data_IF_762502218586
#
_entry.id   IF_762502218586
#
_cell.length_a   1.000
_cell.length_b   1.000
_cell.length_c   1.000
_cell.angle_alpha   90.00
_cell.angle_beta   90.00
_cell.angle_gamma   90.00
#
_symmetry.space_group_name_H-M   'P 1'
#
loop_
_entity.id
_entity.type
_entity.pdbx_description
1 polymer ?
#
# COMPACT_ATOMS: atom_id res chain seq x y z
N UNK A 1 2.94 1.66 15.59
CA UNK A 1 1.49 1.13 15.35
C UNK A 1 1.21 -0.42 15.16
N UNK A 2 -0.02 -0.71 15.45
CA UNK A 2 0.02 -2.23 14.65
C UNK A 2 -0.48 -2.10 13.35
N UNK A 3 0.63 -3.53 12.59
CA UNK A 3 0.33 -3.74 11.79
C UNK A 3 -1.25 -4.15 10.88
N UNK A 4 -2.15 -3.83 11.63
CA UNK A 4 -3.18 -3.58 11.64
C UNK A 4 -3.80 -2.66 10.12
N UNK A 5 -2.98 -1.34 10.45
CA UNK A 5 -3.63 -0.49 9.31
C UNK A 5 -2.66 -0.79 8.44
N UNK A 6 -1.49 -1.28 8.03
CA UNK A 6 -0.53 -1.84 7.11
C UNK A 6 -1.36 -3.16 6.34
N UNK A 7 -1.91 -4.33 7.25
CA UNK A 7 -2.89 -5.15 7.03
C UNK A 7 -3.95 -4.74 6.16
N UNK A 8 -4.49 -3.61 5.95
CA UNK A 8 -5.49 -2.93 5.96
C UNK A 8 -5.68 -2.47 4.66
N UNK A 9 -4.43 -1.92 4.50
CA UNK A 9 -3.78 -1.48 3.37
C UNK A 9 -3.32 -2.49 2.26
N UNK A 10 -2.90 -3.23 2.51
CA UNK A 10 -2.70 -4.64 1.67
C UNK A 10 -4.68 -4.91 1.27
N UNK A 11 -4.81 -5.00 2.24
CA UNK A 11 -6.01 -5.99 1.92
C UNK A 11 -7.06 -5.08 0.92
N UNK A 12 -7.06 -3.73 0.97
CA UNK A 12 -8.13 -2.93 0.15
C UNK A 12 -7.27 -3.03 -1.44
N UNK A 13 -6.30 -2.75 -1.29
CA UNK A 13 -5.04 -3.28 -2.56
C UNK A 13 -4.93 -4.26 -3.26
N UNK A 14 -5.16 -5.27 -2.40
CA UNK A 14 -5.67 -6.87 -2.85
C UNK A 14 -6.61 -7.05 -3.37
N UNK A 15 -8.06 -6.21 -2.37
CA UNK A 15 -9.46 -6.03 -3.11
C UNK A 15 -9.53 -5.73 -4.61
N UNK A 16 -8.90 -4.77 -4.65
CA UNK A 16 -8.81 -3.50 -5.66
C UNK A 16 -8.15 -4.42 -7.25
N UNK A 17 -6.82 -4.43 -6.69
CA UNK A 17 -6.43 -5.39 -8.02
C UNK A 17 -7.29 -6.78 -8.13
N UNK A 18 -7.98 -7.62 -6.92
CA UNK A 18 -8.55 -8.60 -8.06
C UNK A 18 -9.82 -8.84 -8.45
N UNK A 19 -10.58 -7.46 -7.61
CA UNK A 19 -11.88 -7.02 -8.31
C UNK A 19 -11.74 -6.29 -9.96
N UNK A 20 -10.81 -5.37 -9.88
CA UNK A 20 -10.28 -5.16 -11.52
C UNK A 20 -9.51 -6.24 -12.34
N UNK A 21 -9.46 -7.45 -12.18
CA UNK A 21 -9.12 -8.83 -12.97
C UNK A 21 -9.98 -9.03 -13.08
N UNK A 22 -11.39 -9.72 -12.14
CA UNK A 22 -11.77 -10.62 -12.11
C UNK A 22 -13.49 -9.79 -12.79
N UNK A 23 -13.74 -8.51 -12.73
CA UNK A 23 -14.99 -7.81 -13.51
C UNK A 23 -14.28 -7.65 -15.03
N UNK A 24 -13.15 -7.56 -15.18
CA UNK A 24 -12.85 -7.32 -16.21
C UNK A 24 -12.81 -8.61 -17.04
N UNK A 25 -12.00 -10.01 -16.48
CA UNK A 25 -12.39 -11.35 -16.93
C UNK A 25 -14.01 -11.37 -17.36
N UNK A 26 -14.51 -11.23 -16.25
CA UNK A 26 -16.22 -11.26 -16.68
C UNK A 26 -17.08 -10.58 -17.56
N UNK A 27 -16.45 -9.20 -18.34
CA UNK A 27 -16.98 -8.26 -19.17
C UNK A 27 -18.13 -7.08 -18.08
N UNK A 28 -17.76 -7.36 -16.99
CA UNK A 28 -18.84 -6.94 -16.11
C UNK A 28 -18.02 -5.19 -15.63
N UNK A 29 -17.22 -4.86 -15.91
CA UNK A 29 -16.58 -4.10 -15.25
C UNK A 29 -17.29 -2.35 -15.13
N UNK A 30 -17.89 -2.33 -14.25
CA UNK A 30 -18.75 -1.57 -14.25
C UNK A 30 -19.20 -1.00 -12.63
N UNK A 31 -19.87 0.08 -12.93
CA UNK A 31 -20.46 0.81 -10.97
C UNK A 31 -21.13 0.39 -10.44
N UNK A 32 -21.84 -0.96 -11.06
CA UNK A 32 -22.97 -2.17 -10.23
C UNK A 32 -22.02 -2.92 -10.04
N UNK A 33 -21.13 -3.44 -10.66
CA UNK A 33 -20.72 -4.29 -9.99
C UNK A 33 -19.43 -4.21 -8.84
N UNK A 34 -18.96 -3.38 -9.27
CA UNK A 34 -17.51 -2.90 -8.16
C UNK A 34 -18.66 -2.61 -6.98
N UNK A 35 -19.70 -1.93 -6.61
CA UNK A 35 -20.79 -1.74 -5.33
C UNK A 35 -21.02 -3.08 -5.05
N UNK A 36 -21.03 -4.61 -5.79
CA UNK A 36 -21.58 -5.42 -5.09
C UNK A 36 -20.55 -5.83 -4.51
N UNK A 37 -18.78 -5.71 -5.25
CA UNK A 37 -17.37 -6.08 -4.08
C UNK A 37 -16.98 -5.18 -3.20
N UNK A 38 -17.61 -4.12 -3.08
CA UNK A 38 -17.41 -3.29 -1.84
C UNK A 38 -18.24 -4.63 -0.36
N UNK A 39 -19.29 -5.48 -0.65
CA UNK A 39 -19.50 -5.78 0.59
C UNK A 39 -18.63 -6.94 1.02
N UNK A 40 -17.99 -8.09 -0.02
CA UNK A 40 -16.66 -8.84 0.62
C UNK A 40 -15.48 -7.90 0.81
N UNK A 41 -15.41 -6.79 0.62
CA UNK A 41 -14.58 -5.42 1.10
C UNK A 41 -14.91 -5.42 2.73
N UNK A 42 -15.55 -5.01 2.65
CA UNK A 42 -16.04 -4.45 4.33
C UNK A 42 -16.25 -6.05 5.16
N UNK A 43 -17.10 -7.24 4.32
CA UNK A 43 -17.02 -8.28 5.00
C UNK A 43 -15.39 -8.69 5.74
N UNK A 44 -14.03 -8.39 5.08
CA UNK A 44 -12.77 -8.82 5.27
C UNK A 44 -12.57 -8.47 6.12
N UNK A 45 -12.44 -6.46 5.70
CA UNK A 45 -12.86 -5.39 6.74
C UNK A 45 -12.53 -5.97 8.59
N UNK A 46 -14.49 -6.61 7.95
CA UNK A 46 -14.69 -7.01 9.33
C UNK A 46 -14.23 -7.52 10.07
N UNK A 47 -14.14 -8.93 9.26
CA UNK A 47 -13.38 -10.05 10.09
C UNK A 47 -11.39 -9.56 10.48
N UNK A 48 -10.82 -8.49 9.89
CA UNK A 48 -9.89 -8.06 10.41
C UNK A 48 -9.70 -7.29 11.76
N UNK A 49 -11.10 -6.82 11.50
CA UNK A 49 -11.33 -6.03 12.94
C UNK A 49 -11.41 -7.13 13.80
N UNK A 50 -12.32 -7.91 13.30
CA UNK A 50 -12.90 -8.68 14.93
C UNK A 50 -11.48 -9.72 15.20
N UNK A 51 -10.94 -10.16 14.48
CA UNK A 51 -9.78 -10.86 15.03
C UNK A 51 -8.51 -9.98 15.68
N UNK A 52 -8.66 -8.28 15.93
CA UNK A 52 -7.73 -7.70 16.28
C UNK A 52 -9.01 -6.74 17.39
N UNK A 53 -9.39 -7.45 17.88
CA UNK A 53 -10.56 -6.99 19.26
C UNK A 53 -9.21 -6.39 20.59
N UNK A 54 -8.52 -7.44 20.47
CA UNK A 54 -7.16 -6.82 21.55
C UNK A 54 -6.44 -5.34 21.55
N UNK A 55 -6.25 -4.54 20.04
CA UNK A 55 -5.68 -4.08 19.48
C UNK A 55 -6.59 -2.37 20.26
N UNK A 56 -7.41 -2.15 20.52
CA UNK A 56 -7.76 -0.89 20.85
C UNK A 56 -7.42 -0.76 22.57
N UNK A 57 -6.50 -1.48 23.15
CA UNK A 57 -5.67 -0.90 24.57
C UNK A 57 -4.49 -0.24 24.27
N UNK A 58 -4.25 1.10 24.40
CA UNK A 58 -3.25 1.73 24.65
C UNK A 58 -2.08 2.14 24.12
N UNK A 59 -2.53 2.02 22.40
CA UNK A 59 -1.43 3.12 21.77
C UNK A 59 -1.68 4.00 21.00
N UNK A 60 -2.87 4.62 21.16
CA UNK A 60 -3.21 5.99 20.37
C UNK A 60 -1.98 7.18 20.50
N UNK A 61 -2.06 7.68 19.51
CA UNK A 61 -0.80 8.97 19.45
C UNK A 61 -1.83 9.88 19.70
N UNK A 62 -1.19 11.06 20.65
CA UNK A 62 -1.67 11.65 21.45
C UNK A 62 -1.07 12.80 20.81
N UNK A 63 -1.58 13.91 20.02
CA UNK A 63 -0.38 15.12 19.45
C UNK A 63 -0.84 16.52 20.80
N UNK A 64 -2.21 16.72 20.95
CA UNK A 64 -2.07 17.31 22.02
C UNK A 64 -0.51 17.17 23.39
N UNK A 65 -0.19 15.69 23.79
CA UNK A 65 0.58 15.34 24.78
C UNK A 65 2.21 16.09 23.96
N UNK A 66 2.43 15.74 22.95
CA UNK A 66 3.75 16.10 22.01
C UNK A 66 3.59 17.87 22.26
N UNK A 67 2.52 18.27 21.95
CA UNK A 67 2.41 19.87 21.95
C UNK A 67 2.94 20.64 23.56
N UNK A 68 1.92 19.81 24.83
CA UNK A 68 2.26 20.44 25.74
C UNK A 68 3.83 19.91 26.69
N UNK A 69 4.80 18.68 25.82
CA UNK A 69 5.87 18.95 26.03
C UNK A 69 6.68 19.60 25.33
N UNK A 70 6.70 20.06 24.35
CA UNK A 70 7.08 21.13 23.04
C UNK A 70 7.27 22.37 23.77
N UNK A 71 5.96 22.96 24.78
CA UNK A 71 6.10 23.94 25.28
C UNK A 71 7.02 23.80 26.46
N UNK A 72 7.28 23.00 27.30
CA UNK A 72 7.98 22.51 28.19
C UNK A 72 9.56 22.28 27.58
N UNK A 73 9.76 21.89 27.13
CA UNK A 73 10.91 21.52 26.21
C UNK A 73 11.43 21.64 24.70
N UNK A 74 11.22 22.75 24.11
CA UNK A 74 11.27 23.02 22.71
C UNK A 74 12.37 22.41 21.69
N UNK A 75 13.69 22.65 22.61
CA UNK A 75 14.58 22.30 22.35
C UNK A 75 14.50 20.64 21.77
N UNK A 76 14.02 20.01 22.30
CA UNK A 76 14.10 18.59 22.71
C UNK A 76 13.31 17.82 21.05
N UNK A 77 14.34 17.51 20.41
CA UNK A 77 13.73 16.78 19.00
C UNK A 77 12.58 15.82 19.35
N UNK A 78 12.92 14.71 20.04
CA UNK A 78 12.03 13.90 20.78
C UNK A 78 10.23 14.56 20.81
N UNK A 79 9.63 15.50 20.61
CA UNK A 79 9.03 16.45 20.32
C UNK A 79 8.42 16.98 19.36
N UNK A 80 9.29 17.92 18.42
CA UNK A 80 9.04 18.52 17.42
C UNK A 80 8.92 17.54 16.20
N UNK A 81 9.91 16.44 16.13
CA UNK A 81 9.87 15.66 14.89
C UNK A 81 8.58 14.94 14.94
N UNK A 82 7.70 14.22 15.45
CA UNK A 82 5.79 13.48 14.85
C UNK A 82 5.51 14.81 14.66
N UNK A 83 5.35 16.23 15.47
CA UNK A 83 4.45 17.28 14.92
C UNK A 83 4.76 17.59 13.30
N UNK A 84 6.08 17.89 13.10
CA UNK A 84 6.73 18.07 11.74
C UNK A 84 5.98 17.23 10.50
N UNK A 85 6.50 15.95 10.93
CA UNK A 85 5.84 15.01 10.29
C UNK A 85 4.12 15.26 10.21
N UNK A 86 3.37 15.41 11.33
CA UNK A 86 2.26 15.71 10.91
C UNK A 86 1.88 16.61 10.21
N UNK A 87 2.47 18.37 10.88
CA UNK A 87 2.09 19.23 9.70
C UNK A 87 2.67 18.92 8.41
N UNK A 88 3.76 18.09 7.90
CA UNK A 88 3.81 17.91 6.69
C UNK A 88 3.13 17.10 5.89
N UNK A 89 1.85 15.98 6.54
CA UNK A 89 1.21 15.31 6.46
C UNK A 89 -0.04 16.02 5.82
N UNK A 90 -0.29 16.93 6.66
CA UNK A 90 -1.33 18.51 6.66
C UNK A 90 -0.88 19.01 5.71
N UNK A 91 -0.01 19.54 5.02
CA UNK A 91 0.62 20.39 3.82
C UNK A 91 -0.09 19.74 2.65
N UNK A 92 0.49 18.38 2.62
CA UNK A 92 0.18 17.56 1.63
C UNK A 92 -1.29 17.10 1.06
N UNK A 93 -1.67 17.01 2.32
CA UNK A 93 -3.22 16.81 2.22
C UNK A 93 -3.97 18.00 1.67
N UNK A 94 -3.61 19.13 2.25
CA UNK A 94 -4.64 20.28 1.57
C UNK A 94 -3.82 20.87 0.15
N UNK A 95 -2.38 20.51 -0.22
CA UNK A 95 -1.68 20.45 -1.40
C UNK A 95 -2.93 19.76 -2.15
N UNK A 96 -2.73 18.13 -2.23
CA UNK A 96 -3.81 17.34 -2.62
C UNK A 96 -5.26 17.51 -3.11
N UNK A 97 -5.83 18.40 -2.43
CA UNK A 97 -6.97 18.85 -2.22
C UNK A 97 -7.46 20.05 -3.05
N UNK A 98 -6.51 21.11 -2.98
CA UNK A 98 -6.52 22.40 -3.23
C UNK A 98 -6.01 22.35 -4.98
N UNK A 99 -5.08 21.69 -5.35
CA UNK A 99 -5.00 22.00 -6.42
C UNK A 99 -4.99 20.20 -7.46
N UNK A 100 -5.29 20.49 -8.20
CA UNK A 100 -5.60 19.21 -9.65
C UNK A 100 -4.11 18.98 -10.16
N UNK A 101 -4.69 17.03 -10.00
CA UNK A 101 -3.36 16.30 -10.56
C UNK A 101 -2.62 16.52 -11.69
N UNK A 102 -1.69 16.91 -11.35
CA UNK A 102 -0.38 17.48 -13.07
C UNK A 102 0.82 16.17 -13.11
N UNK A 103 0.78 14.82 -12.24
CA UNK A 103 1.45 13.85 -12.79
C UNK A 103 1.21 13.54 -14.10
N UNK A 104 2.77 13.59 -14.86
CA UNK A 104 2.59 13.47 -16.17
C UNK A 104 2.05 12.06 -16.75
N UNK A 105 2.80 11.02 -15.97
CA UNK A 105 2.37 9.58 -16.00
C UNK A 105 1.01 9.51 -16.25
N UNK A 106 0.59 9.52 -14.59
CA UNK A 106 -0.61 9.64 -14.65
C UNK A 106 -1.73 9.76 -15.59
N UNK A 107 -1.92 10.98 -16.46
CA UNK A 107 -2.39 11.98 -16.86
C UNK A 107 -2.32 11.83 -18.26
N UNK A 108 -1.17 11.08 -19.00
CA UNK A 108 -0.66 10.80 -20.42
C UNK A 108 -1.04 9.33 -20.69
N UNK A 109 -1.00 8.37 -19.99
CA UNK A 109 -1.26 6.97 -20.00
C UNK A 109 -2.02 6.12 -18.88
N UNK A 110 -2.21 6.37 -17.78
CA UNK A 110 -2.88 5.87 -16.41
C UNK A 110 -4.25 6.08 -16.34
N UNK A 111 -4.71 7.46 -16.39
CA UNK A 111 -6.10 7.46 -16.33
C UNK A 111 -6.96 7.33 -17.70
N UNK A 112 -5.90 7.60 -18.66
CA UNK A 112 -6.81 7.23 -20.24
C UNK A 112 -7.08 5.93 -20.41
N UNK A 113 -5.96 4.92 -19.62
CA UNK A 113 -6.17 3.25 -19.34
C UNK A 113 -7.68 3.14 -19.13
N UNK A 114 -7.88 3.58 -17.42
CA UNK A 114 -8.83 2.99 -16.47
C UNK A 114 -10.25 3.46 -17.62
N UNK A 115 -10.30 4.74 -18.26
CA UNK A 115 -11.63 5.22 -19.21
C UNK A 115 -11.30 4.35 -20.29
N UNK A 116 -10.55 3.82 -20.78
CA UNK A 116 -10.54 3.22 -22.27
C UNK A 116 -11.20 1.59 -21.45
N UNK A 117 -10.35 0.73 -20.52
CA UNK A 117 -11.49 -0.06 -19.80
C UNK A 117 -12.97 -0.32 -19.39
N UNK A 118 -13.05 1.06 -18.44
CA UNK A 118 -14.72 1.45 -18.14
C UNK A 118 -15.43 1.99 -19.47
N UNK A 119 -15.41 2.03 -20.52
CA UNK A 119 -15.78 2.09 -21.80
C UNK A 119 -15.57 0.97 -22.58
N UNK A 120 -15.10 -0.02 -22.52
CA UNK A 120 -15.26 -1.28 -23.05
C UNK A 120 -16.01 -2.56 -22.20
N UNK A 121 -16.02 -1.71 -20.40
CA UNK A 121 -16.74 -2.91 -19.85
C UNK A 121 -15.39 -4.37 -19.30
N UNK A 122 -14.11 -4.07 -19.86
CA UNK A 122 -13.40 -5.04 -19.49
C UNK A 122 -12.02 -4.83 -20.12
N UNK A 123 -10.81 -4.79 -19.18
CA UNK A 123 -9.52 -4.56 -19.89
C UNK A 123 -9.33 -5.55 -21.04
N UNK A 124 -8.46 -4.54 -21.86
CA UNK A 124 -8.15 -4.93 -23.26
C UNK A 124 -7.03 -4.07 -23.68
N UNK A 125 -5.81 -4.49 -24.27
CA UNK A 125 -4.70 -4.38 -25.02
C UNK A 125 -5.42 -2.78 -26.00
N UNK A 126 -4.58 -1.78 -25.80
CA UNK A 126 -5.23 -0.12 -26.22
C UNK A 126 -4.74 -0.34 -27.15
N UNK A 127 -5.41 0.21 -28.81
CA UNK A 127 -4.77 0.42 -29.95
C UNK A 127 -4.29 2.31 -29.77
N UNK A 128 -2.89 2.32 -29.55
CA UNK A 128 -2.74 3.69 -29.27
C UNK A 128 -0.62 3.80 -29.72
N UNK A 129 -0.39 4.71 -30.18
CA UNK A 129 0.96 4.90 -30.35
C UNK A 129 1.66 5.10 -29.23
N UNK A 130 0.94 5.56 -27.96
CA UNK A 130 1.43 5.50 -26.84
C UNK A 130 1.66 3.80 -25.97
N UNK A 131 2.70 3.59 -26.65
CA UNK A 131 2.85 2.27 -25.72
C UNK A 131 3.01 1.57 -24.37
N UNK A 132 3.17 2.89 -23.43
CA UNK A 132 3.10 2.54 -22.31
C UNK A 132 1.92 2.88 -21.21
N UNK A 133 0.89 2.85 -22.41
CA UNK A 133 -0.78 2.30 -22.17
C UNK A 133 -0.93 0.85 -22.11
N UNK A 134 0.30 0.23 -22.68
CA UNK A 134 -0.22 -1.58 -22.63
C UNK A 134 1.10 -2.37 -21.95
N UNK A 135 2.07 -1.84 -21.57
CA UNK A 135 3.43 -2.41 -20.97
C UNK A 135 3.54 -2.46 -19.51
N UNK A 136 2.40 -1.01 -19.10
CA UNK A 136 2.66 -0.85 -17.59
C UNK A 136 1.45 -1.54 -16.88
N UNK A 137 1.97 -2.32 -15.88
CA UNK A 137 1.10 -3.33 -14.72
C UNK A 137 0.11 -2.30 -13.82
N UNK A 138 -0.93 -2.81 -13.96
CA UNK A 138 -2.11 -1.73 -13.74
C UNK A 138 -3.05 -1.73 -11.97
N UNK A 139 -1.59 -2.09 -11.48
CA UNK A 139 -2.29 -2.21 -9.73
C UNK A 139 -2.33 -1.06 -9.25
N UNK A 140 -1.87 -0.20 -9.49
CA UNK A 140 -2.45 1.53 -8.91
C UNK A 140 -3.82 1.65 -10.02
N UNK A 141 -3.72 1.36 -11.15
CA UNK A 141 -5.08 1.92 -11.73
C UNK A 141 -6.20 1.28 -11.36
N UNK A 142 -6.18 -0.04 -10.94
CA UNK A 142 -6.77 -1.15 -10.03
C UNK A 142 -7.25 -0.15 -8.81
N UNK A 143 -6.26 0.29 -8.29
CA UNK A 143 -6.59 0.99 -6.92
C UNK A 143 -7.58 2.53 -6.98
N UNK A 144 -7.35 3.54 -7.73
CA UNK A 144 -7.81 4.13 -8.89
C UNK A 144 -9.32 4.23 -9.16
N UNK A 145 -9.61 2.75 -9.77
CA UNK A 145 -10.62 2.66 -10.62
C UNK A 145 -11.86 2.44 -9.51
N UNK A 146 -11.94 2.01 -8.49
CA UNK A 146 -12.92 2.22 -7.44
C UNK A 146 -13.50 4.16 -7.23
N UNK A 147 -12.10 4.66 -6.92
CA UNK A 147 -12.54 6.29 -6.65
C UNK A 147 -13.09 7.03 -7.96
N UNK A 148 -12.81 6.80 -8.95
CA UNK A 148 -13.28 6.82 -10.62
C UNK A 148 -14.47 6.46 -10.75
N UNK A 149 -15.29 5.53 -10.47
CA UNK A 149 -16.23 4.84 -10.93
C UNK A 149 -17.12 5.10 -10.28
N UNK A 150 -16.74 5.58 -8.84
CA UNK A 150 -17.98 6.29 -7.14
C UNK A 150 -18.07 7.39 -7.76
N UNK A 151 -17.02 8.31 -7.82
CA UNK A 151 -16.79 9.76 -7.69
C UNK A 151 -17.09 10.22 -9.16
N UNK A 152 -16.79 9.83 -10.27
CA UNK A 152 -16.44 10.82 -11.37
C UNK A 152 -15.69 11.59 -11.14
N UNK A 153 -14.35 11.61 -10.27
CA UNK A 153 -13.88 12.69 -10.24
C UNK A 153 -12.16 11.70 -9.81
N UNK A 154 -10.69 12.37 -10.83
CA UNK A 154 -9.31 12.33 -10.30
C UNK A 154 -8.69 12.69 -8.97
N UNK A 155 -9.42 13.71 -8.48
CA UNK A 155 -8.55 14.59 -7.35
C UNK A 155 -8.63 13.68 -5.96
N UNK A 156 -8.99 12.53 -6.06
CA UNK A 156 -9.29 12.19 -5.01
C UNK A 156 -7.89 10.44 -4.78
N UNK A 157 -7.09 10.61 -6.45
CA UNK A 157 -6.33 9.25 -6.39
C UNK A 157 -5.06 9.32 -5.96
N UNK A 158 -4.51 10.88 -5.12
CA UNK A 158 -4.02 11.16 -4.15
C UNK A 158 -3.84 10.79 -2.75
N UNK A 159 -5.12 10.15 -2.41
CA UNK A 159 -5.18 10.23 -1.20
C UNK A 159 -4.11 8.66 -1.09
N UNK A 160 -4.34 7.38 -2.43
CA UNK A 160 -3.81 6.28 -2.41
C UNK A 160 -2.05 6.83 -1.75
N UNK A 161 -1.38 7.56 -2.11
CA UNK A 161 -0.49 7.96 -1.60
C UNK A 161 -0.51 8.64 -0.40
N UNK A 162 -1.28 9.48 -0.19
CA UNK A 162 -0.84 10.18 1.13
C UNK A 162 -1.49 9.41 2.46
N UNK A 163 -2.34 8.19 1.97
CA UNK A 163 -2.34 7.24 2.98
C UNK A 163 -1.11 6.32 3.04
N UNK A 164 -0.70 6.16 1.95
CA UNK A 164 0.87 5.22 2.20
C UNK A 164 1.82 6.16 2.67
N UNK A 165 1.84 7.23 2.39
CA UNK A 165 2.54 8.32 3.57
C UNK A 165 2.45 8.21 5.17
N UNK A 166 1.57 8.41 5.26
CA UNK A 166 0.80 7.97 6.76
C UNK A 166 1.74 6.58 7.69
N UNK A 167 1.89 5.42 6.66
CA UNK A 167 1.99 4.27 7.16
C UNK A 167 3.84 4.30 7.30
N UNK A 168 4.58 5.16 6.55
CA UNK A 168 6.16 4.81 6.25
C UNK A 168 6.50 5.08 7.73
N UNK A 169 6.32 5.86 9.00
CA UNK A 169 6.60 6.02 9.98
C UNK A 169 6.74 4.72 10.90
N UNK A 170 5.54 4.12 10.95
CA UNK A 170 4.84 2.55 11.58
C UNK A 170 6.19 1.34 10.41
N UNK A 171 6.17 1.51 9.51
CA UNK A 171 6.36 0.37 8.90
C UNK A 171 8.42 0.45 9.18
N UNK A 172 8.52 1.66 9.18
CA UNK A 172 10.35 1.68 9.19
C UNK A 172 10.83 1.70 10.40
N UNK A 173 10.06 2.03 11.69
CA UNK A 173 10.38 1.80 12.62
C UNK A 173 9.81 0.12 13.40
N UNK A 174 8.88 -0.46 12.28
CA UNK A 174 9.09 -1.48 12.56
C UNK A 174 9.92 -2.80 12.35
N UNK A 175 10.11 -2.47 10.81
CA UNK A 175 11.47 -3.30 10.13
C UNK A 175 12.77 -3.42 10.96
N UNK A 176 13.23 -1.86 11.30
CA UNK A 176 14.05 -1.56 11.77
C UNK A 176 14.56 -2.25 12.99
N UNK A 177 13.67 -2.49 13.73
CA UNK A 177 13.21 -2.72 14.53
C UNK A 177 14.07 -4.33 14.78
N UNK A 178 12.98 -4.87 14.39
CA UNK A 178 13.17 -6.61 13.90
C UNK A 178 14.48 -6.55 12.92
N UNK A 179 15.15 -5.80 12.39
CA UNK A 179 16.38 -6.05 11.58
C UNK A 179 17.44 -6.06 12.91
N UNK A 180 16.94 -5.37 14.20
CA UNK A 180 18.17 -5.41 15.20
C UNK A 180 18.41 -4.50 15.26
N UNK A 181 18.11 -3.28 15.19
CA UNK A 181 18.65 -2.02 15.19
C UNK A 181 18.22 -1.51 16.50
N UNK A 182 18.61 -0.57 17.13
CA UNK A 182 18.37 0.37 18.92
C UNK A 182 16.73 1.09 18.81
N UNK A 183 16.28 0.75 19.83
CA UNK A 183 15.05 1.59 19.65
C UNK A 183 15.00 2.67 19.28
N UNK A 184 16.01 3.53 20.07
CA UNK A 184 16.65 4.68 20.21
C UNK A 184 16.74 5.34 18.42
N UNK A 185 17.67 4.67 17.91
CA UNK A 185 18.30 4.92 16.61
C UNK A 185 16.65 4.44 15.63
N UNK A 186 15.79 3.89 16.05
CA UNK A 186 14.73 3.49 14.73
C UNK A 186 13.85 4.60 15.18
N UNK A 187 13.64 5.43 16.31
CA UNK A 187 12.65 6.43 16.64
C UNK A 187 13.19 7.60 15.60
N UNK A 188 14.41 7.88 15.22
CA UNK A 188 14.32 8.90 14.77
C UNK A 188 14.67 8.55 13.26
N UNK A 189 14.73 7.91 12.65
CA UNK A 189 14.40 7.02 11.28
C UNK A 189 12.92 6.91 11.10
N UNK A 190 12.49 6.57 12.08
CA UNK A 190 10.65 6.85 12.00
C UNK A 190 10.48 8.26 11.40
N UNK A 191 10.74 9.30 11.78
CA UNK A 191 10.42 10.53 11.79
C UNK A 191 11.23 11.45 10.03
N UNK A 192 12.46 10.78 10.33
CA UNK A 192 13.95 11.81 9.32
C UNK A 192 13.28 11.08 8.27
N UNK A 193 13.53 9.54 7.43
CA UNK A 193 13.50 9.08 6.75
C UNK A 193 12.02 9.54 6.26
N UNK A 194 10.50 9.58 6.39
CA UNK A 194 9.58 9.54 5.65
C UNK A 194 9.72 10.95 5.14
N UNK A 195 10.57 12.04 5.80
CA UNK A 195 10.41 13.39 5.46
C UNK A 195 11.31 13.72 4.43
N UNK A 196 12.09 12.45 3.85
CA UNK A 196 12.80 12.72 2.95
C UNK A 196 12.21 13.58 1.60
N UNK A 197 12.22 14.66 0.54
CA UNK A 197 11.68 15.26 -0.20
C UNK A 197 10.67 14.71 -1.37
N UNK A 198 11.69 13.43 -1.65
CA UNK A 198 11.19 12.33 -2.85
C UNK A 198 10.03 11.79 -1.93
N UNK A 199 9.73 11.51 -1.18
CA UNK A 199 8.34 10.82 -0.34
C UNK A 199 7.39 11.98 0.24
N UNK A 200 7.20 13.28 0.62
CA UNK A 200 6.80 14.69 0.64
C UNK A 200 5.87 15.10 -0.66
N UNK A 201 6.81 15.58 -1.50
CA UNK A 201 6.48 15.95 -3.24
C UNK A 201 5.91 14.94 -3.32
N UNK A 202 6.20 13.04 -3.19
CA UNK A 202 4.91 12.30 -3.96
C UNK A 202 3.14 12.23 -2.88
N UNK A 203 3.81 12.45 -1.82
CA UNK A 203 2.90 12.17 -0.91
C UNK A 203 1.35 13.03 -1.15
N UNK A 204 1.44 14.13 -2.14
CA UNK A 204 -0.16 15.02 -2.66
C UNK A 204 -0.08 14.85 -4.08
N UNK A 205 0.49 14.00 -4.52
CA UNK A 205 0.57 13.08 -5.85
C UNK A 205 -0.04 12.29 -6.25
N UNK A 206 -0.14 12.24 -7.73
CA UNK A 206 -0.62 10.87 -8.23
C UNK A 206 0.66 9.84 -8.61
N UNK A 207 1.79 10.11 -8.36
CA UNK A 207 2.77 9.12 -8.94
C UNK A 207 2.54 7.93 -8.06
N UNK A 208 3.63 7.08 -8.92
CA UNK A 208 3.22 5.67 -8.35
C UNK A 208 4.55 4.94 -7.64
N UNK A 209 5.62 5.24 -7.69
CA UNK A 209 6.96 4.75 -7.25
C UNK A 209 6.84 5.06 -5.43
N UNK A 210 6.55 6.13 -5.05
CA UNK A 210 6.44 6.00 -3.59
C UNK A 210 5.69 5.53 -2.70
N UNK A 211 4.29 5.36 -2.98
CA UNK A 211 3.27 4.05 -2.65
C UNK A 211 3.62 2.99 -2.29
N UNK A 212 4.50 2.56 -3.74
CA UNK A 212 4.97 1.14 -4.06
C UNK A 212 5.82 0.44 -2.74
N UNK A 213 6.99 1.48 -1.85
CA UNK A 213 7.65 1.75 -0.86
C UNK A 213 7.09 0.68 0.50
N UNK A 214 5.72 1.33 0.32
CA UNK A 214 5.21 0.74 1.77
C UNK A 214 4.58 -0.84 1.38
N UNK A 215 4.63 -1.12 -0.13
CA UNK A 215 4.62 -2.80 -0.18
C UNK A 215 6.19 -3.46 0.04
N UNK A 216 7.21 -3.09 -0.07
CA UNK A 216 8.25 -3.40 0.01
C UNK A 216 8.82 -3.20 1.11
N UNK A 217 8.59 -2.36 2.33
CA UNK A 217 8.95 -2.82 3.66
C UNK A 217 7.40 -3.48 3.96
N UNK A 218 6.26 -3.29 4.02
CA UNK A 218 5.68 -4.13 4.51
C UNK A 218 6.06 -5.84 4.76
N UNK A 219 6.16 -6.08 3.14
CA UNK A 219 7.00 -7.79 2.78
C UNK A 219 8.09 -8.20 3.66
N UNK A 220 8.90 -7.09 3.53
CA UNK A 220 10.13 -7.58 4.46
C UNK A 220 9.61 -7.50 6.26
N UNK A 221 8.93 -6.68 6.59
CA UNK A 221 9.01 -6.79 8.07
C UNK A 221 7.55 -7.56 8.48
N UNK A 222 6.87 -7.92 8.04
CA UNK A 222 5.89 -8.73 7.70
C UNK A 222 6.62 -10.61 7.77
N UNK A 223 7.68 -10.94 6.79
CA UNK A 223 8.45 -11.84 7.00
C UNK A 223 9.24 -11.90 8.51
N UNK A 224 10.02 -10.91 8.45
CA UNK A 224 10.32 -10.88 9.94
C UNK A 224 9.59 -10.80 11.10
N UNK A 225 8.78 -10.65 11.15
CA UNK A 225 7.53 -10.56 12.01
C UNK A 225 7.03 -11.76 12.14
N UNK A 226 6.71 -12.66 11.46
CA UNK A 226 6.53 -14.13 11.14
C UNK A 226 6.94 -14.80 12.67
N UNK A 227 6.13 -16.10 12.72
CA UNK A 227 6.28 -17.22 13.59
C UNK A 227 5.62 -18.42 13.50
N UNK A 228 6.73 -19.32 14.25
CA UNK A 228 5.59 -20.80 13.95
C UNK A 228 4.43 -20.90 14.75
N UNK A 229 4.17 -19.89 15.75
CA UNK A 229 2.96 -20.74 16.77
C UNK A 229 1.90 -18.76 16.19
N UNK A 230 2.25 -17.99 16.82
CA UNK A 230 1.40 -17.19 17.11
C UNK A 230 0.83 -16.10 15.37
N UNK A 231 2.07 -15.81 14.72
CA UNK A 231 2.04 -14.58 13.23
C UNK A 231 2.46 -15.77 12.50
N UNK A 232 2.02 -17.11 12.06
CA UNK A 232 2.38 -17.77 10.87
C UNK A 232 1.42 -16.84 9.65
N UNK A 233 0.40 -16.41 9.95
CA UNK A 233 -0.64 -15.61 8.64
C UNK A 233 0.04 -14.15 8.26
N UNK A 234 1.26 -13.80 8.74
CA UNK A 234 2.59 -13.21 8.44
C UNK A 234 3.01 -13.08 6.93
N UNK A 235 3.27 -14.49 6.92
CA UNK A 235 4.18 -15.22 6.20
C UNK A 235 3.05 -14.89 4.82
N UNK A 236 1.59 -15.06 4.69
CA UNK A 236 0.70 -14.86 3.41
C UNK A 236 0.50 -12.93 3.30
N UNK A 237 0.88 -12.29 4.08
CA UNK A 237 0.60 -10.69 3.96
C UNK A 237 1.61 -10.44 3.11
N UNK A 238 3.32 -10.99 3.70
CA UNK A 238 4.04 -10.54 3.26
C UNK A 238 3.92 -11.34 2.04
N UNK A 239 3.66 -12.39 0.83
CA UNK A 239 3.67 -13.07 -0.05
C UNK A 239 2.11 -11.67 -1.25
N UNK A 240 1.21 -11.56 -0.33
CA UNK A 240 0.50 -10.18 -0.81
C UNK A 240 1.08 -9.04 -0.97
N UNK A 241 1.83 -8.92 -0.29
CA UNK A 241 2.97 -7.00 -0.60
C UNK A 241 3.82 -7.24 -1.54
N UNK A 242 4.45 -8.64 -1.14
CA UNK A 242 5.34 -8.32 -2.36
C UNK A 242 4.44 -8.42 -3.81
N UNK A 243 3.39 -9.56 -3.80
CA UNK A 243 3.42 -9.48 -5.55
C UNK A 243 2.39 -7.76 -5.82
N UNK A 244 1.69 -7.05 -4.92
CA UNK A 244 1.62 -5.95 -5.18
C UNK A 244 2.81 -4.48 -5.47
N UNK A 245 3.79 -5.13 -4.56
CA UNK A 245 4.80 -4.25 -5.14
C UNK A 245 5.33 -4.42 -6.99
N UNK A 246 4.96 -5.80 -7.03
CA UNK A 246 5.40 -6.15 -8.32
C UNK A 246 4.03 -5.97 -9.52
N UNK A 247 2.94 -6.23 -8.89
CA UNK A 247 1.84 -5.37 -9.90
C UNK A 247 1.65 -4.06 -9.70
N UNK A 248 2.21 -3.08 -9.61
CA UNK A 248 2.60 -1.90 -9.28
C UNK A 248 3.34 -1.00 -10.45
N UNK A 249 4.31 -1.87 -10.64
CA UNK A 249 5.58 -1.85 -11.83
C UNK A 249 6.37 -2.73 -11.98
N UNK A 250 6.43 -2.89 -13.54
CA UNK A 250 7.29 -4.36 -13.66
C UNK A 250 8.69 -4.15 -13.03
N UNK A 251 9.25 -2.61 -13.40
CA UNK A 251 10.31 -2.60 -12.64
C UNK A 251 11.10 -2.43 -11.05
N UNK A 252 9.72 -2.93 -10.38
CA UNK A 252 10.14 -3.04 -8.79
C UNK A 252 10.45 -4.94 -8.57
N UNK A 253 10.45 -5.45 -9.25
CA UNK A 253 11.17 -7.32 -9.46
C UNK A 253 12.27 -6.74 -8.80
N UNK A 254 13.04 -6.03 -9.11
CA UNK A 254 14.86 -6.35 -8.12
C UNK A 254 14.16 -5.75 -6.98
N UNK A 255 13.05 -4.98 -6.59
CA UNK A 255 13.13 -4.69 -5.16
C UNK A 255 12.46 -5.95 -3.86
N UNK A 256 11.70 -6.81 -4.99
CA UNK A 256 11.52 -8.09 -3.97
C UNK A 256 12.63 -9.02 -3.74
N UNK A 257 13.78 -8.86 -3.98
CA UNK A 257 15.13 -9.40 -3.51
C UNK A 257 15.26 -9.27 -2.20
N UNK A 258 15.11 -8.32 -1.42
CA UNK A 258 15.14 -8.11 0.55
C UNK A 258 14.32 -9.13 0.94
N UNK A 259 12.91 -8.88 0.10
CA UNK A 259 11.79 -9.91 0.46
C UNK A 259 11.91 -11.48 0.71
N UNK A 260 12.79 -11.96 -0.73
CA UNK A 260 13.15 -13.23 -0.98
C UNK A 260 14.14 -13.80 -0.22
N UNK A 261 14.89 -13.07 0.23
CA UNK A 261 15.92 -13.45 0.94
C UNK A 261 15.64 -13.63 2.81
N UNK A 262 14.90 -12.92 2.87
CA UNK A 262 14.17 -12.58 4.47
C UNK A 262 13.28 -13.88 4.04
N UNK A 263 12.60 -13.91 3.11
CA UNK A 263 11.52 -15.94 3.03
C UNK A 263 12.68 -16.75 3.17
N UNK A 264 13.80 -16.88 2.76
CA UNK A 264 14.51 -17.63 2.36
C UNK A 264 15.60 -18.26 3.80
N UNK A 265 15.94 -17.21 4.27
CA UNK A 265 16.67 -17.55 5.84
C UNK A 265 15.87 -17.84 6.83
N UNK A 266 14.23 -17.69 6.64
CA UNK A 266 13.03 -18.31 7.06
C UNK A 266 12.29 -19.51 7.18
N UNK A 267 13.30 -20.56 5.95
CA UNK A 267 12.52 -21.41 4.70
C UNK A 267 11.77 -22.34 5.79
N UNK A 268 12.61 -22.41 7.05
CA UNK A 268 12.26 -24.29 8.49
C UNK A 268 11.62 -23.47 8.83
N UNK A 269 10.42 -22.28 8.89
CA UNK A 269 9.33 -21.81 9.36
C UNK A 269 7.97 -22.30 8.33
N UNK A 270 8.37 -21.86 7.33
CA UNK A 270 7.17 -21.60 6.76
C UNK A 270 6.97 -22.66 5.35
N UNK A 271 8.83 -23.80 5.08
CA UNK A 271 8.16 -24.99 4.29
C UNK A 271 7.12 -25.99 4.88
N UNK A 272 7.16 -25.96 6.30
CA UNK A 272 6.43 -27.57 6.67
C UNK A 272 4.72 -27.07 6.90
N UNK A 273 4.23 -26.02 6.63
CA UNK A 273 3.13 -25.17 6.73
C UNK A 273 2.75 -24.50 5.04
N UNK A 274 3.30 -24.76 3.94
CA UNK A 274 3.27 -24.37 2.74
C UNK A 274 1.56 -24.59 2.44
N UNK A 275 0.83 -25.62 2.86
CA UNK A 275 -0.30 -25.59 2.07
C UNK A 275 -1.34 -24.31 2.95
N UNK A 276 -0.97 -23.96 4.08
CA UNK A 276 -1.72 -22.85 4.74
C UNK A 276 -1.59 -21.89 3.89
N UNK A 277 -0.55 -21.58 2.99
CA UNK A 277 -0.27 -20.16 1.99
C UNK A 277 -0.55 -20.04 0.69
N UNK A 278 -0.92 -21.71 0.87
CA UNK A 278 -1.73 -21.56 -0.90
C UNK A 278 -2.78 -20.11 -1.14
N UNK A 279 -3.62 -20.25 -0.05
CA UNK A 279 -4.72 -19.07 -0.56
C UNK A 279 -3.98 -17.56 -1.04
N UNK A 280 -2.93 -17.19 -0.16
CA UNK A 280 -2.35 -15.99 -0.52
C UNK A 280 -1.18 -16.20 -1.79
N UNK A 281 -0.54 -17.31 -2.02
CA UNK A 281 -0.18 -17.30 -3.17
C UNK A 281 -0.95 -17.37 -4.20
N UNK A 282 -2.20 -17.82 -4.74
CA UNK A 282 -2.91 -17.70 -5.98
C UNK A 282 -3.44 -16.75 -6.04
N UNK A 283 -3.84 -15.97 -4.62
CA UNK A 283 -4.29 -14.34 -5.00
C UNK A 283 -3.26 -13.60 -5.27
N UNK A 284 -1.34 -14.26 -4.55
CA UNK A 284 -0.38 -13.56 -5.70
C UNK A 284 -0.44 -13.18 -7.00
N UNK A 285 -1.02 -14.60 -7.49
CA UNK A 285 -0.10 -14.67 -8.90
C UNK A 285 -1.65 -13.44 -9.53
N UNK A 286 -2.41 -13.11 -9.38
CA UNK A 286 -3.55 -12.60 -9.92
C UNK A 286 -3.47 -11.10 -9.74
N UNK A 287 -2.70 -10.89 -8.47
CA UNK A 287 -2.44 -9.04 -8.04
C UNK A 287 -0.53 -8.57 -8.65
N UNK A 288 0.07 -9.62 -8.82
CA UNK A 288 1.02 -9.21 -9.19
C UNK A 288 1.32 -8.78 -10.70
N UNK A 289 2.82 -8.66 -11.07
CA UNK A 289 2.83 -8.67 -12.30
C UNK A 289 2.80 -9.36 -13.79
N UNK A 290 2.47 -10.59 -13.21
CA UNK A 290 2.28 -12.18 -14.07
C UNK A 290 0.96 -11.99 -14.94
N UNK A 291 -0.09 -11.27 -14.59
CA UNK A 291 -1.36 -11.42 -15.44
C UNK A 291 -1.06 -10.53 -16.51
N UNK A 292 -0.36 -9.52 -16.59
CA UNK A 292 0.59 -8.44 -17.64
C UNK A 292 1.53 -9.16 -18.15
N UNK A 293 2.12 -9.97 -17.66
CA UNK A 293 3.25 -10.78 -18.25
C UNK A 293 2.94 -11.98 -19.47
N UNK A 294 1.37 -12.38 -18.85
CA UNK A 294 1.21 -13.61 -19.58
C UNK A 294 0.15 -13.25 -20.61
N UNK A 295 -0.75 -11.95 -20.71
CA UNK A 295 -1.44 -11.42 -21.61
C UNK A 295 -0.67 -10.65 -22.61
#
# INVERSE_FOLDING_TARGET
MPLFFVKGWILISTWASLVGWTLSLSGHFNQTSYAWSLVFLAFALALLCGKTKSLCSKTFFYPICYLKRLREHPLNPSCWLPLLFIFVAFLTLVGGILYTPSNYDALSYRLPRILHWLGAGHWHWIDTPNTRQNYSAPGFEWLMTPSLVFFKIDRLFFLINWVSFLLLPSLIFRTFRLAGISAKTCWWWMWLLPLCYGYVLQSGSIGNDAFATVYALASVCLVLSADRRDRFSDFGWAILAVALLTGTKGSNLPLALPWLVAMLLRYQVWILRIPKLLPSIAMALMISFIPTAVL
#
